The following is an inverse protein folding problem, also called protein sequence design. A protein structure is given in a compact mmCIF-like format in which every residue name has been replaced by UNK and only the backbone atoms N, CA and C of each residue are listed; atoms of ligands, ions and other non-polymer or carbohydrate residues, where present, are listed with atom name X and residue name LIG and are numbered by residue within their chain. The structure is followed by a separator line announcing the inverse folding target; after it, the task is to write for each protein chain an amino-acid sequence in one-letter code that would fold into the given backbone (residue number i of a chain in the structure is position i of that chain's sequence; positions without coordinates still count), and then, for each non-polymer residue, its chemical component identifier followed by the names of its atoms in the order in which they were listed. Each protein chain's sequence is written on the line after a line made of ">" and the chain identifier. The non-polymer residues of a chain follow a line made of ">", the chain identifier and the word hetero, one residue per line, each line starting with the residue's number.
data_IF_218809141871
#
_entry.id   IF_218809141871
#
_cell.length_a   1.000
_cell.length_b   1.000
_cell.length_c   1.000
_cell.angle_alpha   90.00
_cell.angle_beta   90.00
_cell.angle_gamma   90.00
#
_symmetry.space_group_name_H-M   'P 1'
#
loop_
_entity.id
_entity.type
_entity.pdbx_description
1 polymer ?
#
# COMPACT_ATOMS: atom_id res chain seq x y z
N UNK A 1 4.21 -11.07 3.93
CA UNK A 1 3.32 -12.38 3.23
C UNK A 1 2.68 -13.05 4.80
N UNK A 2 3.68 -13.11 5.87
CA UNK A 2 2.77 -13.65 6.75
C UNK A 2 1.44 -13.19 7.49
N UNK A 3 1.51 -11.96 7.71
CA UNK A 3 0.72 -11.22 8.20
C UNK A 3 -0.76 -11.51 7.10
N UNK A 4 -0.54 -11.03 6.14
CA UNK A 4 -2.00 -11.34 5.16
C UNK A 4 -2.55 -13.11 5.24
N UNK A 5 -1.53 -13.87 5.49
CA UNK A 5 -1.89 -15.73 6.14
C UNK A 5 -2.67 -15.46 6.79
N UNK A 6 -2.41 -14.79 8.11
CA UNK A 6 -2.92 -14.73 9.94
C UNK A 6 -4.48 -14.17 9.60
N UNK A 7 -4.61 -13.63 8.29
CA UNK A 7 -6.06 -13.10 7.85
C UNK A 7 -7.12 -13.86 7.64
N UNK A 8 -8.75 -14.07 8.36
CA UNK A 8 -9.19 -14.79 8.12
C UNK A 8 -10.21 -13.97 6.81
N UNK A 9 -10.74 -14.47 5.94
CA UNK A 9 -11.94 -14.38 4.45
C UNK A 9 -12.22 -12.98 5.23
N UNK A 10 -12.38 -12.01 4.59
CA UNK A 10 -12.94 -10.74 4.24
C UNK A 10 -12.34 -9.78 5.55
N UNK A 11 -11.23 -10.49 6.17
CA UNK A 11 -10.34 -9.84 7.34
C UNK A 11 -9.14 -8.51 6.37
N UNK A 12 -8.98 -7.45 7.11
CA UNK A 12 -7.95 -5.73 6.62
C UNK A 12 -6.73 -5.91 7.79
N UNK A 13 -5.53 -6.27 6.46
CA UNK A 13 -4.65 -5.40 7.05
C UNK A 13 -4.40 -4.15 6.66
N UNK A 14 -3.46 -3.57 7.55
CA UNK A 14 -2.52 -2.59 7.07
C UNK A 14 -1.38 -2.62 7.15
N UNK A 15 -0.55 -2.17 6.03
CA UNK A 15 0.92 -2.37 5.81
C UNK A 15 1.22 -0.69 5.65
N UNK A 16 2.48 -0.17 6.76
CA UNK A 16 2.85 0.79 6.56
C UNK A 16 4.41 1.24 7.07
N UNK A 17 5.02 2.40 6.56
CA UNK A 17 6.37 2.44 6.58
C UNK A 17 7.07 3.98 7.06
N UNK A 18 7.82 3.96 7.39
CA UNK A 18 8.21 5.60 7.60
C UNK A 18 9.27 6.02 7.05
N UNK A 19 9.24 5.10 5.60
CA UNK A 19 10.25 5.75 4.32
C UNK A 19 9.46 6.07 2.88
N UNK A 20 10.25 6.87 2.19
CA UNK A 20 10.10 7.51 0.97
C UNK A 20 10.47 6.37 -0.61
N UNK A 21 10.80 4.98 0.19
CA UNK A 21 11.43 4.37 -1.47
C UNK A 21 10.51 3.53 -2.23
N UNK A 22 10.73 3.41 -3.06
CA UNK A 22 9.26 2.70 -3.45
C UNK A 22 9.52 1.35 -3.47
N UNK A 23 10.73 0.85 -3.00
CA UNK A 23 11.37 -0.60 -2.77
C UNK A 23 10.31 -0.88 -1.42
N UNK A 24 10.70 -0.21 -0.74
CA UNK A 24 10.39 -0.74 0.92
C UNK A 24 8.50 -0.61 0.37
N UNK A 25 8.02 0.22 -0.43
CA UNK A 25 6.68 0.55 -0.30
C UNK A 25 5.83 -0.05 -1.23
N UNK A 26 5.73 0.49 -2.54
CA UNK A 26 5.14 -0.33 -4.02
C UNK A 26 5.70 -1.40 -4.29
N UNK A 27 6.70 -1.76 -4.49
CA UNK A 27 7.31 -3.51 -4.18
C UNK A 27 6.92 -4.26 -3.32
N UNK A 28 7.00 -4.03 -2.22
CA UNK A 28 6.54 -4.91 -0.84
C UNK A 28 5.18 -5.65 -1.19
N UNK A 29 4.20 -3.95 -1.77
CA UNK A 29 3.16 -4.60 -2.02
C UNK A 29 2.27 -5.31 -3.34
N UNK A 30 3.42 -4.94 -3.96
CA UNK A 30 3.38 -5.97 -5.44
C UNK A 30 3.77 -7.33 -5.57
N UNK A 31 4.77 -7.05 -4.40
CA UNK A 31 5.18 -8.65 -4.36
C UNK A 31 3.99 -9.52 -3.57
N UNK A 32 3.19 -8.89 -2.66
CA UNK A 32 2.08 -9.44 -1.49
C UNK A 32 1.09 -9.74 -2.93
N UNK A 33 0.66 -8.95 -3.86
CA UNK A 33 -0.32 -9.12 -4.61
C UNK A 33 0.19 -10.25 -6.25
N UNK A 34 1.47 -10.77 -6.27
CA UNK A 34 2.24 -11.47 -7.12
C UNK A 34 1.76 -13.01 -6.22
N UNK A 35 1.80 -12.75 -5.18
CA UNK A 35 2.36 -14.29 -4.38
C UNK A 35 0.91 -14.50 -3.94
N UNK A 36 0.62 -13.79 -3.81
CA UNK A 36 -1.20 -14.23 -3.11
C UNK A 36 -2.81 -14.17 -4.03
N UNK A 37 -3.30 -14.98 -3.97
CA UNK A 37 -4.84 -14.44 -4.26
C UNK A 37 -5.24 -14.11 -3.10
N UNK A 38 -6.61 -12.96 -4.02
CA UNK A 38 -7.88 -12.39 -3.08
C UNK A 38 -7.39 -11.61 -2.32
N UNK A 39 -6.19 -11.04 -2.74
CA UNK A 39 -5.56 -9.89 -2.16
C UNK A 39 -6.28 -8.49 -2.77
N UNK A 40 -7.12 -7.93 -1.94
CA UNK A 40 -7.82 -6.54 -2.57
C UNK A 40 -7.32 -5.28 -1.86
N UNK A 41 -6.76 -3.92 -2.43
CA UNK A 41 -6.29 -3.05 -2.07
C UNK A 41 -7.24 -2.23 -2.28
N UNK A 42 -7.47 -1.48 -0.89
CA UNK A 42 -8.68 -0.66 -0.45
C UNK A 42 -8.20 0.51 -0.75
N UNK A 43 -8.70 1.64 -1.61
CA UNK A 43 -8.76 3.16 -1.68
C UNK A 43 -9.40 3.51 0.00
N UNK A 44 -8.51 5.00 0.54
CA UNK A 44 -8.58 5.15 1.61
C UNK A 44 -8.15 6.61 1.52
N UNK A 45 -8.82 7.84 2.52
CA UNK A 45 -7.90 8.93 2.74
C UNK A 45 -8.29 9.32 4.23
N UNK A 46 -7.09 9.99 4.64
CA UNK A 46 -7.24 10.73 6.74
C UNK A 46 -7.59 11.67 6.43
N UNK A 47 -8.58 12.54 7.14
CA UNK A 47 -8.80 13.88 6.96
C UNK A 47 -7.90 14.60 7.45
N UNK A 48 -7.38 15.90 6.84
CA UNK A 48 -6.52 16.55 7.42
C UNK A 48 -5.00 16.36 7.21
N UNK A 49 -4.79 15.10 6.47
CA UNK A 49 -3.72 14.92 5.97
C UNK A 49 -3.51 14.79 4.12
N UNK A 50 -2.49 15.54 3.97
CA UNK A 50 -2.72 15.77 2.38
C UNK A 50 -1.40 14.43 2.06
N UNK A 51 -2.28 13.24 1.03
CA UNK A 51 -1.74 12.36 0.74
C UNK A 51 -1.82 12.34 -0.82
N UNK A 52 -0.54 11.46 -1.51
CA UNK A 52 -0.20 11.58 -2.51
C UNK A 52 -1.31 9.49 -2.91
N UNK A 53 -1.08 10.00 -4.49
CA UNK A 53 -1.45 8.41 -4.52
C UNK A 53 -0.15 7.33 -4.97
N UNK A 54 -0.47 5.99 -4.03
CA UNK A 54 1.44 5.03 -5.25
C UNK A 54 1.52 5.14 -5.80
N UNK A 55 2.66 4.93 -6.21
CA UNK A 55 3.10 4.29 -7.96
C UNK A 55 2.87 3.55 -8.11
N UNK A 56 2.23 3.42 -9.77
CA UNK A 56 2.08 2.56 -10.40
C UNK A 56 3.66 2.11 -11.65
N UNK A 57 4.48 3.12 -11.74
CA UNK A 57 6.00 2.86 -12.28
C UNK A 57 6.44 3.47 -11.44
N UNK A 58 7.91 2.95 -11.58
CA UNK A 58 9.01 3.69 -10.89
C UNK A 58 10.14 3.12 -12.17
N UNK A 59 11.11 4.00 -12.49
CA UNK A 59 12.13 3.93 -13.61
C UNK A 59 11.72 2.91 -14.41
N UNK A 60 12.47 1.89 -14.50
CA UNK A 60 11.96 0.43 -15.12
C UNK A 60 11.05 -0.35 -14.51
N UNK A 61 10.80 -0.62 -13.11
CA UNK A 61 9.76 -0.97 -12.41
C UNK A 61 7.94 -0.83 -12.61
N UNK A 62 7.43 -1.82 -13.46
CA UNK A 62 5.85 -1.54 -13.75
C UNK A 62 5.58 -2.40 -12.41
N UNK A 63 4.21 -1.36 -11.39
CA UNK A 63 3.74 -1.95 -10.56
C UNK A 63 2.34 -2.60 -11.08
N UNK A 64 1.14 -3.37 -9.85
CA UNK A 64 0.05 -3.48 -10.18
C UNK A 64 -1.06 -2.20 -9.90
N UNK A 65 -1.86 -2.18 -10.81
CA UNK A 65 -2.48 -0.71 -11.32
C UNK A 65 -2.92 -0.37 -9.61
N UNK A 66 -3.68 -1.39 -9.19
CA UNK A 66 -4.34 -1.42 -7.42
C UNK A 66 -3.58 0.10 -6.81
N UNK A 67 -2.12 -0.17 -6.73
CA UNK A 67 -1.47 0.54 -6.13
C UNK A 67 -1.37 1.85 -6.04
N UNK A 68 -2.07 2.61 -7.19
CA UNK A 68 -2.41 3.76 -6.74
C UNK A 68 -3.09 4.64 -6.24
N UNK A 69 -3.88 3.22 -5.37
CA UNK A 69 -5.16 3.30 -4.29
C UNK A 69 -4.34 3.60 -2.57
N UNK A 70 -3.14 3.08 -2.36
CA UNK A 70 -2.34 3.08 -1.61
C UNK A 70 -1.75 5.05 -1.43
N UNK A 71 -1.18 5.22 0.04
CA UNK A 71 -1.01 6.59 0.34
C UNK A 71 0.12 7.07 0.68
N UNK A 72 0.97 7.61 -0.03
CA UNK A 72 2.31 7.92 0.68
C UNK A 72 1.98 9.80 1.10
N UNK A 73 2.41 9.62 2.02
CA UNK A 73 2.49 10.73 2.85
C UNK A 73 3.84 12.00 3.03
N UNK A 74 3.90 13.02 1.90
CA UNK A 74 4.90 13.33 1.56
C UNK A 74 5.50 14.46 2.74
N UNK A 75 6.37 14.45 3.19
CA UNK A 75 7.09 15.44 3.97
C UNK A 75 6.57 16.90 3.63
N UNK A 76 6.99 17.53 2.64
CA UNK A 76 6.72 18.60 2.72
C UNK A 76 5.06 18.78 2.35
N UNK A 77 4.47 18.00 1.95
CA UNK A 77 3.21 18.32 1.64
C UNK A 77 2.29 18.31 3.33
N UNK A 78 3.06 18.18 4.06
CA UNK A 78 1.88 17.89 5.67
C UNK A 78 3.03 18.24 6.61
N UNK A 79 4.10 18.78 6.69
CA UNK A 79 5.70 19.25 7.75
C UNK A 79 5.47 18.15 9.02
N UNK A 80 5.67 16.80 8.19
CA UNK A 80 6.04 15.65 9.13
C UNK A 80 7.04 14.71 8.17
N UNK A 81 7.42 13.71 8.56
CA UNK A 81 8.16 12.93 7.69
C UNK A 81 7.13 12.03 6.78
N UNK A 82 8.34 11.37 6.11
CA UNK A 82 7.51 10.53 4.91
C UNK A 82 7.03 9.01 5.83
N UNK A 83 5.92 8.81 4.67
CA UNK A 83 5.13 7.69 5.29
C UNK A 83 4.19 7.00 3.90
N UNK A 84 4.51 5.83 4.46
CA UNK A 84 3.25 5.07 3.18
C UNK A 84 2.45 4.22 3.82
N UNK A 85 1.34 4.29 3.10
CA UNK A 85 0.48 3.53 4.09
C UNK A 85 -0.64 2.34 2.86
N UNK A 86 -0.54 1.05 3.21
CA UNK A 86 -1.48 0.37 1.98
C UNK A 86 -2.75 -0.08 2.87
N UNK A 87 -4.09 0.32 2.60
CA UNK A 87 -5.13 -0.92 3.21
C UNK A 87 -5.82 -1.79 2.17
N UNK A 88 -5.30 -3.27 2.98
CA UNK A 88 -5.35 -4.43 2.18
C UNK A 88 -6.14 -5.24 2.98
N UNK A 89 -7.35 -5.83 2.11
CA UNK A 89 -8.76 -6.40 2.41
C UNK A 89 -8.07 -8.48 2.02
N UNK A 90 -8.03 -8.87 2.53
CA UNK A 90 -8.37 -10.37 2.09
C UNK A 90 -9.84 -10.77 1.72
N UNK A 91 -9.58 -11.62 0.16
CA UNK A 91 -11.00 -11.48 -0.23
C UNK A 91 -12.28 -12.48 0.58
N UNK A 92 -13.23 -12.75 0.06
CA UNK A 92 -14.38 -13.42 0.84
C UNK A 92 -14.34 -15.38 0.08
N UNK A 93 -13.15 -15.34 0.34
CA UNK A 93 -13.12 -16.94 -0.03
C UNK A 93 -13.54 -17.98 0.82
#
# INVERSE_FOLDING_TARGET
>A
LAAFDCLKPGGTMVYSTCTITPEENEAVINFLIEKREGVIIEEFDIQGIKMRKGLTQWGRFKFHSDLQKTRRIEPFDNDTEGFYIAKIKKGEI
#
